data_IF_699985114279
#
_entry.id   IF_699985114279
#
_cell.length_a   1.000
_cell.length_b   1.000
_cell.length_c   1.000
_cell.angle_alpha   90.00
_cell.angle_beta   90.00
_cell.angle_gamma   90.00
#
_symmetry.space_group_name_H-M   'P 1'
#
loop_
_entity.id
_entity.type
_entity.pdbx_description
1 polymer ?
#
# COMPACT_ATOMS: atom_id res chain seq x y z
N UNK A 1 43.49 -11.30 -29.79
CA UNK A 1 42.69 -10.59 -29.21
C UNK A 1 41.50 -10.53 -28.39
N UNK A 2 41.50 -10.27 -27.46
CA UNK A 2 40.53 -10.12 -25.94
C UNK A 2 39.97 -9.15 -25.51
N UNK A 3 38.77 -8.82 -26.64
CA UNK A 3 38.05 -7.51 -26.30
C UNK A 3 36.51 -8.20 -26.55
N UNK A 4 36.57 -8.71 -25.50
CA UNK A 4 34.65 -9.47 -25.82
C UNK A 4 33.62 -9.72 -24.45
N UNK A 5 34.08 -9.16 -23.08
CA UNK A 5 33.70 -9.47 -21.96
C UNK A 5 33.44 -7.70 -21.24
N UNK A 6 33.06 -7.00 -21.66
CA UNK A 6 32.90 -5.69 -21.01
C UNK A 6 31.33 -5.01 -21.40
N UNK A 7 30.42 -5.62 -21.83
CA UNK A 7 29.49 -4.84 -22.27
C UNK A 7 27.82 -5.73 -21.36
N UNK A 8 27.95 -6.90 -20.56
CA UNK A 8 27.01 -7.00 -19.90
C UNK A 8 26.61 -6.88 -18.43
N UNK A 9 27.32 -5.91 -17.81
CA UNK A 9 27.33 -5.20 -16.64
C UNK A 9 26.28 -4.32 -16.16
N UNK A 10 25.93 -3.35 -17.78
CA UNK A 10 25.29 -1.77 -17.61
C UNK A 10 23.71 -1.96 -17.47
N UNK A 11 23.33 -3.55 -17.34
CA UNK A 11 21.98 -3.26 -17.36
C UNK A 11 20.97 -3.44 -15.72
N UNK A 12 22.15 -3.80 -14.78
CA UNK A 12 21.42 -4.30 -13.33
C UNK A 12 20.80 -3.16 -12.50
N UNK A 13 21.06 -1.98 -12.79
CA UNK A 13 21.21 -0.56 -11.91
C UNK A 13 19.91 0.49 -11.99
N UNK A 14 18.68 -0.13 -12.42
CA UNK A 14 17.68 1.59 -12.36
C UNK A 14 16.53 0.88 -11.54
N UNK A 15 16.36 -0.31 -10.92
CA UNK A 15 15.38 -0.22 -10.07
C UNK A 15 15.52 0.26 -8.52
N UNK A 16 16.61 0.80 -8.17
CA UNK A 16 16.63 0.67 -6.55
C UNK A 16 16.27 2.28 -6.04
N UNK A 17 15.45 2.95 -6.94
CA UNK A 17 15.04 4.27 -6.03
C UNK A 17 13.47 5.01 -6.58
N UNK A 18 12.92 3.79 -6.66
CA UNK A 18 11.27 4.21 -6.62
C UNK A 18 11.37 4.27 -4.54
N UNK A 19 11.40 5.42 -4.13
CA UNK A 19 11.17 5.35 -2.86
C UNK A 19 10.11 5.02 -1.91
N UNK A 20 10.65 3.91 -0.92
CA UNK A 20 9.34 3.10 0.05
C UNK A 20 8.57 3.69 0.33
N UNK A 21 7.10 3.46 -0.29
CA UNK A 21 5.95 4.92 0.36
C UNK A 21 5.67 4.40 1.58
N UNK A 22 5.75 3.10 2.21
CA UNK A 22 5.82 2.38 3.77
C UNK A 22 6.84 2.84 4.85
N UNK A 23 7.69 3.41 4.58
CA UNK A 23 8.68 3.74 5.24
C UNK A 23 8.13 4.92 6.40
N UNK A 24 7.37 5.23 6.28
CA UNK A 24 6.30 6.22 7.36
C UNK A 24 5.62 5.55 8.21
N UNK A 25 5.38 3.98 7.93
CA UNK A 25 4.39 3.12 8.43
C UNK A 25 5.54 2.04 9.81
N UNK A 26 6.88 2.21 9.42
CA UNK A 26 7.28 1.33 9.53
C UNK A 26 7.52 0.51 11.20
N UNK A 27 7.25 1.52 12.01
CA UNK A 27 6.85 1.82 13.19
C UNK A 27 5.74 1.27 13.98
N UNK A 28 4.66 1.30 13.25
CA UNK A 28 3.12 0.81 13.21
C UNK A 28 2.91 -0.21 13.12
N UNK A 29 3.13 -1.55 14.09
CA UNK A 29 2.52 -2.59 13.22
C UNK A 29 1.15 -2.67 13.20
N UNK A 30 0.17 -1.71 13.67
CA UNK A 30 -1.12 -1.77 13.22
C UNK A 30 -1.22 -1.31 12.12
N UNK A 31 -0.67 -0.01 12.02
CA UNK A 31 -0.81 0.40 10.49
C UNK A 31 -0.41 -0.52 9.15
N UNK A 32 1.07 -1.12 9.32
CA UNK A 32 1.96 -2.15 8.79
C UNK A 32 0.79 -3.25 8.19
N UNK A 33 0.60 -3.76 9.50
CA UNK A 33 -0.67 -5.19 9.38
C UNK A 33 -2.00 -4.72 8.45
N UNK A 34 -2.80 -3.42 8.36
CA UNK A 34 -3.88 -2.92 7.94
C UNK A 34 -3.25 -3.11 6.37
N UNK A 35 -1.85 -2.24 5.90
CA UNK A 35 -1.01 -2.12 4.51
C UNK A 35 -0.77 -3.86 3.76
N UNK A 36 -0.28 -4.27 4.97
CA UNK A 36 -0.57 -5.78 4.27
C UNK A 36 -1.50 -6.39 3.82
N UNK A 37 -2.96 -6.20 4.47
CA UNK A 37 -4.06 -6.76 4.11
C UNK A 37 -4.50 -6.21 2.92
N UNK A 38 -4.25 -4.59 2.85
CA UNK A 38 -5.03 -3.64 1.33
C UNK A 38 -3.77 -4.53 -0.10
N UNK A 39 -2.34 -4.98 0.39
CA UNK A 39 -1.57 -5.13 -0.47
C UNK A 39 -1.83 -6.97 -0.91
N UNK A 40 -2.42 -7.55 -0.02
CA UNK A 40 -2.64 -8.92 -0.86
C UNK A 40 -4.18 -9.10 -1.32
N UNK A 41 -5.10 -7.59 -0.64
CA UNK A 41 -6.42 -7.65 -1.75
C UNK A 41 -6.30 -7.35 -3.23
N UNK A 42 -5.04 -6.85 -3.26
CA UNK A 42 -4.85 -6.04 -4.78
C UNK A 42 -3.56 -6.93 -5.81
N UNK A 43 -3.21 -8.55 -5.11
CA UNK A 43 -2.66 -9.15 -5.78
C UNK A 43 -0.94 -9.30 -5.70
N UNK A 44 -0.94 -7.96 -4.52
CA UNK A 44 0.77 -7.55 -4.17
C UNK A 44 1.32 -8.03 -2.69
N UNK A 45 2.48 -8.16 -3.18
CA UNK A 45 3.11 -8.16 -1.61
C UNK A 45 3.42 -7.04 -1.01
N UNK A 46 3.84 -7.14 0.50
CA UNK A 46 3.88 -5.49 0.90
C UNK A 46 4.88 -4.93 -0.09
N UNK A 47 5.97 -5.32 -0.44
CA UNK A 47 7.45 -5.05 -0.74
C UNK A 47 6.80 -3.81 -2.22
N UNK A 48 6.24 -4.77 -3.21
CA UNK A 48 5.82 -4.66 -4.91
C UNK A 48 4.54 -3.37 -4.18
N UNK A 49 3.77 -3.61 -3.86
CA UNK A 49 2.88 -2.28 -3.27
C UNK A 49 3.56 -1.13 -2.94
N UNK A 50 4.27 -1.59 -1.40
CA UNK A 50 5.29 0.08 -1.24
C UNK A 50 5.87 0.68 -1.93
N UNK A 51 6.32 0.28 -3.48
CA UNK A 51 7.42 0.58 -4.40
C UNK A 51 6.54 0.52 -5.49
N UNK A 52 5.70 0.33 -5.98
CA UNK A 52 4.46 0.00 -7.11
C UNK A 52 4.46 1.52 -7.61
N UNK A 53 5.14 2.14 -8.98
CA UNK A 53 4.41 2.81 -9.63
C UNK A 53 4.00 4.16 -9.82
N UNK A 54 2.59 3.16 -10.06
CA UNK A 54 0.97 3.88 -10.27
C UNK A 54 0.69 4.38 -9.18
N UNK A 55 1.19 3.47 -7.34
CA UNK A 55 0.84 4.14 -6.54
C UNK A 55 1.07 5.32 -6.12
N UNK A 56 1.48 6.35 -6.27
CA UNK A 56 1.93 7.89 -6.01
C UNK A 56 1.89 8.22 -3.99
N UNK A 57 1.12 7.43 -3.16
CA UNK A 57 1.09 7.66 -1.73
C UNK A 57 0.24 6.67 -1.23
N UNK A 58 0.56 5.81 0.15
CA UNK A 58 -0.24 5.11 0.63
C UNK A 58 -0.40 5.48 2.17
N UNK A 59 -1.66 6.21 2.07
CA UNK A 59 -2.47 6.88 3.25
C UNK A 59 -2.87 5.77 4.06
N UNK A 60 -2.64 6.00 5.49
CA UNK A 60 -3.27 5.16 6.79
C UNK A 60 -3.23 6.36 8.00
N UNK A 61 -4.37 6.16 7.95
CA UNK A 61 -5.53 6.39 9.37
C UNK A 61 -6.21 5.86 10.23
N UNK A 62 -6.41 6.15 11.51
CA UNK A 62 -7.33 5.64 12.68
C UNK A 62 -9.05 5.91 11.47
N UNK A 63 -9.84 5.28 11.93
CA UNK A 63 -10.99 5.34 11.93
C UNK A 63 -12.06 4.36 12.43
N UNK A 64 -13.02 4.39 12.03
CA UNK A 64 -14.15 3.23 13.04
C UNK A 64 -15.52 3.51 12.28
N UNK A 65 -16.30 2.40 12.18
CA UNK A 65 -17.34 2.55 12.22
C UNK A 65 -18.55 2.37 13.02
N UNK A 66 -19.50 2.75 13.13
CA UNK A 66 -20.19 3.02 14.65
C UNK A 66 -21.57 1.98 13.66
N UNK A 67 -21.90 1.11 14.49
CA UNK A 67 -23.08 0.16 14.16
C UNK A 67 -24.46 0.74 14.22
N UNK A 68 -25.48 0.45 13.72
CA UNK A 68 -27.39 1.05 14.39
C UNK A 68 -27.47 0.56 15.65
N UNK A 69 -26.30 0.08 16.71
CA UNK A 69 -26.42 -0.23 18.08
C UNK A 69 -26.09 0.82 18.32
N UNK A 70 -24.84 1.60 17.85
CA UNK A 70 -23.71 2.44 18.71
C UNK A 70 -22.37 1.67 18.61
N UNK A 71 -22.27 0.74 18.45
CA UNK A 71 -21.22 0.10 18.95
C UNK A 71 -20.38 0.42 17.64
N UNK A 72 -19.17 1.20 18.87
CA UNK A 72 -17.87 1.50 17.90
C UNK A 72 -16.99 0.20 17.67
N UNK A 73 -16.71 -0.22 16.40
CA UNK A 73 -15.74 -0.72 15.93
C UNK A 73 -14.39 0.14 14.95
N UNK A 74 -13.52 -0.24 15.76
CA UNK A 74 -12.09 0.54 15.50
C UNK A 74 -11.39 -0.20 14.04
N UNK A 75 -11.45 0.53 13.33
CA UNK A 75 -10.58 0.58 11.62
C UNK A 75 -9.44 1.23 11.44
N UNK A 76 -8.69 0.78 10.43
CA UNK A 76 -7.82 1.34 9.79
C UNK A 76 -8.07 1.77 8.49
N UNK A 77 -8.24 3.01 7.62
CA UNK A 77 -8.37 3.33 6.72
C UNK A 77 -7.07 3.65 6.16
N UNK A 78 -7.30 2.81 5.42
CA UNK A 78 -6.13 2.91 4.22
C UNK A 78 -6.54 3.31 2.79
N UNK A 79 -5.67 4.56 1.95
CA UNK A 79 -6.19 4.84 0.77
C UNK A 79 -4.92 4.98 -0.10
N UNK A 80 -5.02 4.27 -1.44
CA UNK A 80 -4.19 4.10 -2.53
C UNK A 80 -4.45 5.45 -3.26
N UNK A 81 -3.36 5.88 -3.41
CA UNK A 81 -3.56 7.35 -4.16
C UNK A 81 -2.83 6.91 -5.65
N UNK A 82 -3.39 7.25 -6.97
CA UNK A 82 -2.89 7.00 -7.59
C UNK A 82 -3.35 8.03 -8.90
N UNK A 83 -3.07 8.21 -9.74
CA UNK A 83 -2.74 9.79 -10.94
C UNK A 83 -4.41 10.07 -10.94
N UNK A 84 -5.02 9.56 -11.72
CA UNK A 84 -6.43 9.57 -11.69
C UNK A 84 -7.40 9.26 -10.80
N UNK A 85 -7.38 8.35 -9.85
CA UNK A 85 -7.89 7.59 -9.28
C UNK A 85 -7.41 7.36 -8.08
N UNK A 86 -8.27 7.10 -6.88
CA UNK A 86 -7.72 6.50 -5.64
C UNK A 86 -8.58 5.64 -4.85
N UNK A 87 -8.28 4.59 -4.21
CA UNK A 87 -9.17 3.73 -3.95
C UNK A 87 -9.17 3.36 -2.05
N UNK A 88 -9.75 3.72 -1.18
CA UNK A 88 -10.40 3.26 0.08
C UNK A 88 -10.86 2.35 0.13
N UNK A 89 -9.59 1.92 1.27
CA UNK A 89 -10.26 0.34 2.04
C UNK A 89 -10.64 0.59 3.56
N UNK A 90 -11.34 -0.21 4.19
CA UNK A 90 -11.70 -0.15 5.69
C UNK A 90 -11.11 -1.38 6.17
N UNK A 91 -10.26 -1.42 6.62
CA UNK A 91 -9.64 -2.71 7.30
C UNK A 91 -10.02 -2.30 8.97
N UNK A 92 -10.63 -3.43 9.43
CA UNK A 92 -10.72 -3.97 10.95
C UNK A 92 -9.63 -4.22 11.63
N UNK A 93 -9.84 -3.29 12.66
CA UNK A 93 -8.71 -4.43 13.91
C UNK A 93 -8.90 -5.49 14.60
N UNK A 94 -9.72 -5.70 14.91
CA UNK A 94 -9.86 -7.30 15.59
C UNK A 94 -9.47 -8.41 14.56
N UNK A 95 -9.61 -8.39 13.50
CA UNK A 95 -9.56 -9.86 12.46
C UNK A 95 -8.86 -9.74 11.22
N UNK A 96 -8.73 -7.91 10.95
CA UNK A 96 -7.99 -7.71 9.99
C UNK A 96 -8.33 -7.74 8.55
N UNK A 97 -9.87 -7.86 8.59
CA UNK A 97 -10.51 -8.22 7.66
C UNK A 97 -10.80 -6.75 6.94
N UNK A 98 -10.85 -6.88 5.24
CA UNK A 98 -11.80 -5.61 4.61
C UNK A 98 -13.55 -5.58 5.02
N UNK A 99 -13.78 -4.67 5.47
CA UNK A 99 -15.01 -4.14 5.40
C UNK A 99 -15.89 -3.34 4.19
N UNK A 100 -15.33 -2.49 3.69
CA UNK A 100 -15.58 -2.06 2.68
C UNK A 100 -14.23 -1.10 1.84
N UNK A 101 -14.48 -1.29 0.43
CA UNK A 101 -14.12 -0.89 -0.55
C UNK A 101 -14.42 0.22 -1.74
N UNK A 102 -13.94 1.07 -1.70
CA UNK A 102 -14.58 2.32 -2.69
C UNK A 102 -13.27 3.16 -3.83
N UNK A 103 -13.29 2.90 -4.76
CA UNK A 103 -12.82 3.79 -5.04
C UNK A 103 -13.30 4.97 -6.03
N UNK A 104 -12.57 5.97 -6.16
CA UNK A 104 -12.91 6.74 -7.01
C UNK A 104 -12.22 7.70 -7.85
N UNK A 105 -12.62 8.67 -8.95
CA UNK A 105 -12.05 9.49 -9.52
C UNK A 105 -11.38 10.76 -8.78
N UNK A 106 -9.99 11.18 -9.38
CA UNK A 106 -9.32 12.68 -8.48
C UNK A 106 -9.97 13.32 -9.69
N UNK A 107 -10.45 12.72 -10.56
CA UNK A 107 -11.06 14.14 -11.23
C UNK A 107 -12.88 15.02 -10.84
#
# INVERSE_FOLDING_TARGET
MRILLATLTLLASSAAFAGNLCTKWEHSDRYAAAIKVVAAQEDFSYDELCTFARILDIEAQPSRVITPKGDVIPHVRIQLHMAYESCLYMVRDSDKVITSQRCYSGW
#
